data_IF_990285479390
#
_entry.id   IF_990285479390
#
_cell.length_a   1.000
_cell.length_b   1.000
_cell.length_c   1.000
_cell.angle_alpha   90.00
_cell.angle_beta   90.00
_cell.angle_gamma   90.00
#
_symmetry.space_group_name_H-M   'P 1'
#
loop_
_entity.id
_entity.type
_entity.pdbx_description
1 polymer ?
#
# COMPACT_ATOMS: atom_id res chain seq x y z
N UNK A 1 -10.46 -14.31 12.93
CA UNK A 1 -10.95 -13.45 14.05
C UNK A 1 -10.11 -12.45 14.73
N UNK A 2 -9.91 -11.96 13.69
CA UNK A 2 -8.97 -10.21 14.07
C UNK A 2 -9.66 -9.56 14.13
N UNK A 3 -9.57 -8.06 14.74
CA UNK A 3 -9.76 -7.11 14.35
C UNK A 3 -11.59 -6.64 14.60
N UNK A 4 -11.82 -7.54 15.91
CA UNK A 4 -13.12 -7.48 15.70
C UNK A 4 -13.61 -6.09 16.92
N UNK A 5 -13.27 -4.92 16.70
CA UNK A 5 -13.51 -3.83 17.41
C UNK A 5 -14.82 -3.25 18.05
N UNK A 6 -15.74 -3.68 17.25
CA UNK A 6 -17.01 -3.43 17.78
C UNK A 6 -17.84 -4.67 18.71
N UNK A 7 -17.38 -5.58 18.78
CA UNK A 7 -17.66 -6.35 19.88
C UNK A 7 -17.69 -5.54 20.80
N UNK A 8 -18.98 -5.72 21.82
CA UNK A 8 -20.11 -5.20 22.66
C UNK A 8 -20.91 -3.72 22.01
N UNK A 9 -20.71 -3.70 20.90
CA UNK A 9 -21.85 -2.53 20.63
C UNK A 9 -22.94 -3.44 19.70
N UNK A 10 -24.12 -2.44 19.49
CA UNK A 10 -25.03 -3.32 18.86
C UNK A 10 -26.03 -4.67 19.78
N UNK A 11 -25.36 -5.26 18.79
CA UNK A 11 -26.73 -6.98 19.30
C UNK A 11 -25.72 -7.59 20.62
N UNK A 12 -24.81 -7.00 20.70
CA UNK A 12 -23.42 -7.84 21.98
C UNK A 12 -23.57 -6.99 22.81
N UNK A 13 -24.20 -5.99 22.91
CA UNK A 13 -23.72 -4.84 23.91
C UNK A 13 -24.36 -5.26 25.77
N UNK A 14 -25.23 -6.17 25.21
CA UNK A 14 -25.85 -6.64 26.47
C UNK A 14 -24.90 -8.17 27.08
N UNK A 15 -24.85 -8.86 26.33
CA UNK A 15 -24.29 -10.03 26.48
C UNK A 15 -22.68 -9.39 27.30
N UNK A 16 -22.57 -8.57 26.53
CA UNK A 16 -20.77 -7.61 27.43
C UNK A 16 -21.36 -7.20 28.18
N UNK A 17 -21.84 -6.87 28.20
CA UNK A 17 -22.72 -5.95 29.72
C UNK A 17 -22.84 -7.19 31.11
N UNK A 18 -23.78 -8.47 30.72
CA UNK A 18 -23.34 -10.21 31.42
C UNK A 18 -22.23 -10.14 31.95
N UNK A 19 -21.50 -10.23 31.49
CA UNK A 19 -20.53 -11.42 30.85
C UNK A 19 -18.94 -11.00 30.97
N UNK A 20 -18.94 -9.98 30.43
CA UNK A 20 -17.26 -8.99 29.86
C UNK A 20 -16.70 -8.96 28.55
N UNK A 21 -16.63 -8.19 27.85
CA UNK A 21 -15.51 -8.65 26.34
C UNK A 21 -15.10 -9.96 26.16
N UNK A 22 -14.17 -9.87 26.66
CA UNK A 22 -13.21 -11.18 26.72
C UNK A 22 -14.05 -12.28 27.13
N UNK A 23 -14.75 -12.70 27.31
CA UNK A 23 -15.71 -14.07 27.48
C UNK A 23 -16.80 -14.44 26.46
N UNK A 24 -17.37 -13.30 26.34
CA UNK A 24 -18.04 -13.16 24.95
C UNK A 24 -17.19 -13.21 23.82
N UNK A 25 -16.17 -13.30 23.34
CA UNK A 25 -15.52 -13.38 22.37
C UNK A 25 -14.85 -14.78 22.06
N UNK A 26 -14.34 -15.07 23.64
CA UNK A 26 -13.83 -16.78 23.64
C UNK A 26 -14.91 -17.47 23.57
N UNK A 27 -16.38 -17.48 24.12
CA UNK A 27 -17.17 -18.44 23.78
C UNK A 27 -17.84 -18.28 22.22
N UNK A 28 -17.67 -17.04 21.50
CA UNK A 28 -17.74 -16.61 20.02
C UNK A 28 -16.70 -18.07 19.52
N UNK A 29 -15.92 -17.84 20.07
CA UNK A 29 -14.15 -18.44 19.08
C UNK A 29 -14.25 -20.48 19.50
N UNK A 30 -14.83 -20.31 20.48
CA UNK A 30 -14.98 -21.89 21.13
C UNK A 30 -16.34 -22.54 20.52
N UNK A 31 -17.21 -21.87 19.98
CA UNK A 31 -18.63 -22.07 19.48
C UNK A 31 -18.24 -22.41 17.51
N UNK A 32 -17.44 -21.66 17.05
CA UNK A 32 -16.79 -21.80 15.81
C UNK A 32 -15.92 -23.13 15.61
N UNK A 33 -14.89 -23.03 16.29
CA UNK A 33 -13.75 -24.28 16.93
C UNK A 33 -14.71 -25.95 16.79
N UNK A 34 -16.24 -25.80 17.39
CA UNK A 34 -16.54 -26.61 17.37
C UNK A 34 -17.25 -27.10 16.42
N UNK A 35 -17.62 -26.11 15.68
CA UNK A 35 -18.52 -26.21 13.83
C UNK A 35 -17.71 -26.80 13.41
N UNK A 36 -16.23 -26.10 12.79
CA UNK A 36 -15.27 -26.62 12.17
C UNK A 36 -15.04 -27.97 12.70
N UNK A 37 -14.95 -28.52 13.87
CA UNK A 37 -14.13 -29.75 14.10
C UNK A 37 -15.08 -30.58 13.73
N UNK A 38 -16.46 -30.78 13.46
CA UNK A 38 -17.92 -31.44 13.51
C UNK A 38 -17.70 -31.55 11.88
N UNK A 39 -16.82 -30.31 11.23
CA UNK A 39 -16.61 -30.34 9.56
C UNK A 39 -15.41 -31.55 9.32
N UNK A 40 -14.63 -31.95 10.56
CA UNK A 40 -13.21 -32.80 9.66
C UNK A 40 -12.08 -32.08 10.27
N UNK A 41 -12.16 -30.39 10.39
CA UNK A 41 -10.80 -29.68 10.80
C UNK A 41 -10.36 -30.21 11.96
N UNK A 42 -9.17 -30.84 11.93
CA UNK A 42 -8.40 -31.63 13.47
C UNK A 42 -7.85 -30.31 14.07
N UNK A 43 -6.85 -29.47 13.32
CA UNK A 43 -6.14 -27.97 14.12
C UNK A 43 -6.96 -26.50 13.41
N UNK A 44 -7.10 -26.06 14.58
CA UNK A 44 -7.68 -24.55 14.38
C UNK A 44 -6.25 -23.56 14.47
N UNK A 45 -6.60 -22.34 13.13
CA UNK A 45 -5.88 -21.31 13.56
C UNK A 45 -6.54 -19.99 13.97
N UNK A 46 -5.96 -19.27 14.67
CA UNK A 46 -6.26 -18.27 15.08
C UNK A 46 -5.70 -17.01 15.31
N UNK A 47 -5.80 -15.79 14.69
CA UNK A 47 -5.11 -14.67 15.16
C UNK A 47 -4.69 -14.32 16.28
N UNK A 48 -3.80 -14.10 16.71
CA UNK A 48 -3.54 -13.56 18.32
C UNK A 48 -3.81 -12.78 18.54
N UNK A 49 -5.15 -11.64 18.63
CA UNK A 49 -5.37 -10.64 18.86
C UNK A 49 -6.40 -10.63 20.81
N UNK A 50 -6.79 -11.92 20.46
CA UNK A 50 -7.38 -12.46 21.81
C UNK A 50 -5.87 -12.54 22.89
N UNK A 51 -5.06 -12.93 22.54
CA UNK A 51 -3.90 -13.22 23.40
C UNK A 51 -3.41 -12.21 24.29
N UNK A 52 -2.76 -10.98 22.93
CA UNK A 52 -2.51 -9.94 23.63
C UNK A 52 -3.70 -8.69 24.10
N UNK A 53 -5.07 -8.89 24.21
CA UNK A 53 -5.90 -8.67 24.95
C UNK A 53 -6.46 -9.82 26.46
N UNK A 54 -6.49 -10.90 26.03
CA UNK A 54 -6.40 -11.72 27.27
C UNK A 54 -5.84 -12.89 27.28
N UNK A 55 -5.06 -12.47 27.99
CA UNK A 55 -3.70 -13.47 27.98
C UNK A 55 -4.26 -14.85 29.46
N UNK A 56 -4.94 -13.96 30.10
CA UNK A 56 -5.49 -15.17 30.79
C UNK A 56 -6.75 -15.83 30.66
N UNK A 57 -6.71 -15.90 29.47
CA UNK A 57 -8.44 -16.52 28.87
C UNK A 57 -7.43 -18.02 27.75
N UNK A 58 -6.19 -18.44 27.67
CA UNK A 58 -5.52 -19.25 26.76
C UNK A 58 -5.47 -20.39 27.20
N UNK A 59 -6.01 -20.63 28.41
CA UNK A 59 -6.11 -22.21 29.32
C UNK A 59 -7.44 -22.58 28.84
N UNK A 60 -8.39 -21.95 28.39
CA UNK A 60 -9.96 -22.01 28.31
C UNK A 60 -10.03 -22.35 26.02
N UNK A 61 -9.09 -22.21 25.73
CA UNK A 61 -8.66 -22.40 24.17
C UNK A 61 -9.07 -24.16 24.00
N UNK A 62 -9.42 -24.29 23.16
CA UNK A 62 -9.57 -26.29 22.90
C UNK A 62 -8.24 -26.43 22.33
N UNK A 63 -8.27 -27.73 22.92
CA UNK A 63 -6.61 -28.00 22.72
C UNK A 63 -6.48 -28.28 20.77
N UNK A 64 -5.59 -28.24 20.20
CA UNK A 64 -5.38 -28.26 18.82
C UNK A 64 -5.50 -27.14 18.15
N UNK A 65 -5.72 -25.93 19.44
CA UNK A 65 -5.46 -24.80 18.58
C UNK A 65 -3.94 -24.23 18.36
N UNK A 66 -3.91 -23.47 17.49
CA UNK A 66 -2.67 -22.59 17.04
C UNK A 66 -2.79 -21.54 16.99
N UNK A 67 -2.09 -20.43 17.95
CA UNK A 67 -2.62 -19.08 17.41
C UNK A 67 -1.13 -18.38 16.75
N UNK A 68 -1.92 -17.25 15.98
CA UNK A 68 -0.87 -16.97 14.80
C UNK A 68 -0.60 -15.19 15.65
N UNK A 69 0.89 -15.12 16.03
CA UNK A 69 1.27 -13.89 16.68
C UNK A 69 1.32 -12.88 14.95
N UNK A 70 0.82 -11.82 14.65
CA UNK A 70 1.05 -11.08 13.31
C UNK A 70 1.81 -9.85 14.19
N UNK A 71 3.06 -9.51 12.97
CA UNK A 71 3.29 -7.90 13.46
C UNK A 71 4.02 -7.60 11.89
N UNK A 72 3.37 -6.41 11.47
CA UNK A 72 4.28 -6.22 9.94
C UNK A 72 5.04 -5.24 10.18
N UNK A 73 5.56 -4.49 11.35
CA UNK A 73 6.78 -3.52 11.41
C UNK A 73 7.63 -4.07 11.36
N UNK A 74 8.61 -3.25 11.05
CA UNK A 74 9.96 -3.44 10.89
C UNK A 74 10.99 -3.36 12.46
N UNK A 75 10.62 -4.26 13.20
CA UNK A 75 11.45 -3.92 14.52
C UNK A 75 12.66 -4.55 15.00
N UNK A 76 13.32 -4.29 15.14
CA UNK A 76 14.37 -5.23 16.00
C UNK A 76 14.43 -5.83 16.96
N UNK A 77 12.94 -6.16 17.87
CA UNK A 77 12.62 -7.15 18.53
C UNK A 77 10.88 -6.85 18.76
N UNK A 78 11.01 -8.72 18.91
CA UNK A 78 9.22 -8.46 18.72
C UNK A 78 8.82 -8.93 20.50
N UNK A 79 8.66 -8.43 21.12
CA UNK A 79 8.14 -8.43 22.29
C UNK A 79 7.00 -9.59 22.75
N UNK A 80 6.06 -9.46 21.63
CA UNK A 80 5.04 -10.59 21.80
C UNK A 80 5.50 -12.29 21.70
N UNK A 81 6.68 -12.03 21.21
CA UNK A 81 7.40 -13.70 21.43
C UNK A 81 7.22 -14.23 22.46
N UNK A 82 8.13 -13.21 23.26
CA UNK A 82 8.10 -13.53 24.89
C UNK A 82 6.97 -14.23 25.47
N UNK A 83 5.78 -13.51 25.07
CA UNK A 83 4.27 -13.71 26.10
C UNK A 83 3.84 -14.77 25.77
N UNK A 84 3.96 -15.30 23.99
CA UNK A 84 3.77 -16.69 23.72
C UNK A 84 4.84 -17.72 24.18
N UNK A 85 5.95 -17.43 24.29
CA UNK A 85 6.79 -18.40 25.27
C UNK A 85 6.61 -18.31 26.78
N UNK A 86 6.60 -17.42 27.05
CA UNK A 86 5.96 -17.66 28.56
C UNK A 86 4.77 -18.46 28.83
N UNK A 87 3.72 -18.31 28.35
CA UNK A 87 1.96 -18.93 27.82
C UNK A 87 1.92 -20.77 27.46
N UNK A 88 3.11 -21.49 27.13
CA UNK A 88 3.46 -22.31 26.26
C UNK A 88 1.91 -22.76 25.37
N UNK A 89 1.30 -21.47 25.09
CA UNK A 89 0.63 -22.31 24.07
C UNK A 89 1.26 -22.44 22.61
N UNK A 90 0.89 -23.28 21.50
CA UNK A 90 1.06 -23.56 20.83
C UNK A 90 1.10 -22.34 19.37
N UNK A 91 2.37 -21.68 19.15
CA UNK A 91 1.82 -20.64 18.44
C UNK A 91 2.71 -20.53 16.73
N UNK A 92 2.44 -19.89 15.69
CA UNK A 92 3.36 -19.59 14.68
C UNK A 92 3.10 -17.99 14.74
N UNK A 93 4.83 -17.41 13.85
CA UNK A 93 4.21 -16.30 13.80
C UNK A 93 3.64 -15.80 11.98
N UNK A 94 3.50 -14.16 11.88
CA UNK A 94 2.90 -13.59 10.87
C UNK A 94 3.43 -12.52 10.59
N UNK A 95 4.72 -12.67 9.76
CA UNK A 95 5.40 -11.46 9.03
C UNK A 95 4.73 -10.91 7.49
N UNK A 96 4.77 -9.38 7.28
CA UNK A 96 4.33 -8.58 5.97
C UNK A 96 5.49 -8.23 5.21
N UNK A 97 4.98 -8.42 3.90
CA UNK A 97 5.84 -8.12 2.44
C UNK A 97 5.62 -6.25 2.16
N UNK A 98 4.30 -5.95 3.41
CA UNK A 98 4.72 -4.37 3.00
C UNK A 98 4.06 -3.79 1.64
N UNK A 99 3.55 -4.38 0.43
CA UNK A 99 2.50 -4.40 -0.32
C UNK A 99 1.73 -3.27 -0.31
N UNK A 100 0.77 -3.70 0.70
CA UNK A 100 -0.68 -2.46 0.56
C UNK A 100 -0.56 -1.69 1.06
N UNK A 101 -1.23 -0.50 0.95
CA UNK A 101 -1.35 0.74 0.77
C UNK A 101 -0.14 1.40 0.65
N UNK A 102 0.10 1.45 -0.80
CA UNK A 102 1.18 2.32 -1.76
C UNK A 102 1.28 2.15 -3.18
N UNK A 103 2.23 2.50 -3.62
CA UNK A 103 2.40 2.88 -4.95
C UNK A 103 3.37 1.67 -5.50
N UNK A 104 4.52 1.17 -4.77
CA UNK A 104 5.12 0.34 -4.77
C UNK A 104 5.62 -0.35 -3.35
N UNK A 105 5.82 -1.38 -3.13
CA UNK A 105 6.22 -2.20 -1.81
C UNK A 105 7.27 -1.11 -1.24
N UNK A 106 7.20 -1.81 0.77
CA UNK A 106 7.96 -0.91 1.40
C UNK A 106 9.04 -2.13 1.78
N UNK A 107 9.84 -2.66 0.41
CA UNK A 107 10.49 -3.08 0.65
C UNK A 107 12.03 -3.65 1.72
N UNK A 108 12.53 -2.27 2.18
CA UNK A 108 13.00 -2.43 2.85
C UNK A 108 12.34 -3.13 5.01
N UNK A 109 10.91 -2.14 4.95
CA UNK A 109 10.71 -2.80 6.07
C UNK A 109 10.29 -4.43 5.90
N UNK A 110 9.88 -4.71 4.77
CA UNK A 110 9.91 -6.47 4.57
C UNK A 110 11.12 -6.71 4.77
N UNK A 111 12.63 -6.73 4.47
CA UNK A 111 13.44 -7.21 4.66
C UNK A 111 14.01 -7.17 6.20
N UNK A 112 13.51 -6.00 6.88
CA UNK A 112 14.17 -5.78 8.56
C UNK A 112 12.76 -6.96 9.17
N UNK A 113 11.58 -6.75 8.35
CA UNK A 113 10.40 -7.50 9.38
C UNK A 113 10.89 -9.12 9.35
N UNK A 114 10.61 -9.64 7.81
CA UNK A 114 10.59 -11.02 7.48
C UNK A 114 11.64 -11.88 8.25
N UNK A 115 12.85 -10.72 8.33
CA UNK A 115 14.05 -11.57 9.19
C UNK A 115 14.11 -11.45 10.13
N UNK A 116 14.07 -10.12 11.15
CA UNK A 116 13.77 -10.20 12.39
C UNK A 116 12.72 -11.06 13.03
N UNK A 117 11.45 -11.02 12.51
CA UNK A 117 10.80 -12.00 13.32
C UNK A 117 10.58 -13.06 13.19
N UNK A 118 10.88 -13.90 11.99
CA UNK A 118 11.07 -15.50 11.66
C UNK A 118 12.81 -16.18 12.76
N UNK A 119 13.45 -15.43 12.83
CA UNK A 119 14.71 -15.84 13.45
C UNK A 119 14.20 -15.90 15.29
N UNK A 120 13.80 -14.59 15.55
CA UNK A 120 13.36 -15.21 16.77
C UNK A 120 11.97 -16.01 17.04
N UNK A 121 10.95 -15.70 16.15
CA UNK A 121 9.79 -16.67 16.63
C UNK A 121 10.52 -17.88 16.29
N UNK A 122 11.56 -18.54 15.86
CA UNK A 122 12.01 -20.04 15.94
C UNK A 122 12.98 -20.10 16.82
N UNK A 123 13.19 -18.85 17.58
CA UNK A 123 14.17 -19.02 18.59
C UNK A 123 13.21 -19.44 19.63
N UNK A 124 11.94 -18.89 19.63
CA UNK A 124 10.68 -18.50 20.79
C UNK A 124 10.11 -19.44 20.69
N UNK A 125 10.39 -21.07 20.08
CA UNK A 125 9.76 -21.91 19.84
C UNK A 125 8.85 -22.11 19.19
N UNK A 126 7.89 -21.21 17.79
CA UNK A 126 7.14 -21.14 16.93
C UNK A 126 7.14 -22.15 16.15
N UNK A 127 5.95 -22.65 15.89
CA UNK A 127 5.73 -24.11 14.90
C UNK A 127 5.71 -23.71 13.72
N UNK A 128 5.68 -22.34 13.32
CA UNK A 128 5.57 -22.17 11.72
C UNK A 128 5.84 -20.41 11.52
N UNK A 129 5.55 -20.32 10.36
CA UNK A 129 6.09 -18.75 9.58
C UNK A 129 4.82 -18.53 8.44
N UNK A 130 4.20 -17.71 8.86
CA UNK A 130 3.02 -17.42 7.71
C UNK A 130 4.04 -16.25 6.93
N UNK A 131 3.92 -15.81 5.79
CA UNK A 131 4.35 -14.65 4.86
C UNK A 131 2.81 -14.14 4.38
N UNK A 132 2.94 -12.98 4.94
CA UNK A 132 0.88 -12.19 4.48
C UNK A 132 1.36 -10.89 3.61
N UNK A 133 0.21 -10.93 2.77
CA UNK A 133 0.71 -9.75 1.73
C UNK A 133 -0.96 -9.46 1.67
N UNK A 134 -1.41 -8.38 2.43
CA UNK A 134 -2.64 -8.03 2.07
C UNK A 134 -3.28 -6.84 1.26
N UNK A 135 -4.68 -6.98 0.91
CA UNK A 135 -5.32 -6.11 -0.25
C UNK A 135 -5.84 -4.81 0.43
N UNK A 136 -5.82 -3.97 1.13
CA UNK A 136 -6.18 -2.93 2.07
C UNK A 136 -6.88 -2.22 1.10
N UNK A 137 -7.77 -1.55 0.92
CA UNK A 137 -8.84 -0.49 0.15
C UNK A 137 -8.87 -0.78 -1.00
N UNK A 138 -9.26 -2.55 -1.64
CA UNK A 138 -9.35 -2.44 -2.74
C UNK A 138 -8.78 -3.38 -3.72
N UNK A 139 -6.80 -3.22 -2.81
CA UNK A 139 -5.70 -3.76 -3.19
C UNK A 139 -5.03 -3.15 -4.60
N UNK A 140 -4.85 -1.92 -4.88
CA UNK A 140 -4.91 -1.42 -6.10
C UNK A 140 -3.20 -1.31 -6.95
N UNK A 141 -2.38 -1.97 -5.75
CA UNK A 141 -1.05 -2.87 -6.32
C UNK A 141 -1.43 -4.24 -7.10
N UNK A 142 -0.39 -3.90 -7.82
CA UNK A 142 -0.51 -5.66 -9.03
C UNK A 142 0.41 -6.36 -8.07
N UNK A 143 -0.44 -7.60 -8.43
CA UNK A 143 0.03 -8.38 -7.64
C UNK A 143 1.58 -9.50 -8.04
N UNK A 144 2.00 -8.97 -9.24
CA UNK A 144 3.60 -9.00 -9.24
C UNK A 144 4.37 -8.37 -8.60
N UNK A 145 3.75 -7.14 -8.09
CA UNK A 145 4.97 -6.42 -6.94
C UNK A 145 4.85 -7.29 -5.55
N UNK A 146 4.10 -8.17 -5.45
CA UNK A 146 4.09 -8.64 -4.04
C UNK A 146 5.24 -10.27 -4.14
N UNK A 147 5.53 -10.55 -5.43
CA UNK A 147 6.31 -11.29 -5.96
C UNK A 147 8.00 -11.43 -5.17
N UNK A 148 8.07 -10.57 -5.57
CA UNK A 148 9.80 -10.21 -4.33
C UNK A 148 9.36 -10.19 -3.22
N UNK A 149 8.55 -9.94 -2.49
CA UNK A 149 8.08 -10.34 -0.91
C UNK A 149 8.04 -11.26 -0.62
N UNK A 150 7.51 -12.46 -1.29
CA UNK A 150 7.41 -13.94 -1.65
C UNK A 150 8.88 -14.90 -1.75
N UNK A 151 9.25 -14.44 -2.45
CA UNK A 151 10.95 -14.93 -2.72
C UNK A 151 11.28 -14.76 -0.95
N UNK A 152 11.41 -13.32 -0.67
CA UNK A 152 11.74 -13.33 0.44
C UNK A 152 11.71 -13.82 2.08
N UNK A 153 10.24 -14.14 2.09
CA UNK A 153 9.44 -14.88 2.49
C UNK A 153 10.14 -16.54 2.72
N UNK A 154 10.05 -16.43 1.55
CA UNK A 154 10.32 -18.30 1.27
C UNK A 154 12.21 -18.42 2.01
N UNK A 155 12.94 -17.70 1.59
CA UNK A 155 13.99 -17.95 2.02
C UNK A 155 14.00 -18.24 3.90
N UNK A 156 13.31 -16.97 4.46
CA UNK A 156 12.92 -16.97 5.70
C UNK A 156 12.39 -18.22 6.52
N UNK A 157 11.09 -18.76 5.44
CA UNK A 157 10.33 -19.40 6.09
C UNK A 157 10.98 -21.16 6.03
N UNK A 158 11.89 -21.43 5.32
CA UNK A 158 12.70 -22.26 4.76
C UNK A 158 14.11 -22.35 5.69
N UNK A 159 14.77 -21.76 5.64
CA UNK A 159 15.78 -21.62 6.76
C UNK A 159 15.72 -19.94 7.46
N UNK A 160 15.13 -19.70 8.65
CA UNK A 160 14.87 -18.55 9.26
C UNK A 160 16.20 -17.98 10.36
N UNK A 161 16.72 -17.15 9.56
CA UNK A 161 17.83 -16.25 9.96
C UNK A 161 18.13 -15.02 10.08
N UNK A 162 18.48 -14.18 10.91
CA UNK A 162 18.94 -13.15 11.22
C UNK A 162 19.92 -12.44 9.71
N UNK A 163 19.75 -12.14 8.21
CA UNK A 163 20.16 -11.49 6.94
C UNK A 163 20.11 -9.95 7.41
N UNK A 164 20.62 -9.36 6.32
CA UNK A 164 20.81 -8.07 6.03
C UNK A 164 19.84 -7.61 4.76
N UNK A 165 19.62 -6.69 3.98
CA UNK A 165 19.33 -6.13 2.97
C UNK A 165 19.99 -7.19 1.68
N UNK A 166 21.54 -6.65 2.19
CA UNK A 166 22.16 -6.72 0.63
C UNK A 166 22.23 -8.72 1.06
N UNK A 167 22.18 -9.33 1.90
CA UNK A 167 22.06 -10.92 1.79
C UNK A 167 20.85 -11.27 0.97
N UNK A 168 19.99 -10.66 1.53
CA UNK A 168 18.93 -11.45 0.94
C UNK A 168 18.51 -10.89 -0.79
N UNK A 169 19.37 -9.78 -1.05
CA UNK A 169 19.17 -9.52 -1.95
C UNK A 169 20.10 -10.54 -3.37
N UNK A 170 21.59 -10.65 -2.81
CA UNK A 170 22.26 -11.46 -3.30
C UNK A 170 21.27 -12.80 -3.76
N UNK A 171 20.78 -13.16 -2.99
CA UNK A 171 20.22 -14.33 -2.63
C UNK A 171 18.49 -14.47 -3.78
N UNK A 172 18.01 -12.99 -3.87
CA UNK A 172 16.49 -13.58 -4.41
C UNK A 172 16.98 -12.53 -5.40
N UNK A 173 17.28 -11.72 -5.77
CA UNK A 173 17.53 -10.79 -7.37
C UNK A 173 17.96 -11.24 -8.54
N UNK A 174 18.44 -12.40 -8.33
CA UNK A 174 19.08 -13.46 -9.61
C UNK A 174 18.08 -13.95 -9.95
N UNK A 175 16.78 -14.84 -9.16
CA UNK A 175 15.46 -14.88 -9.66
C UNK A 175 14.53 -14.00 -10.02
N UNK A 176 14.71 -12.95 -9.52
CA UNK A 176 13.61 -11.57 -10.13
C UNK A 176 13.49 -11.22 -11.48
N UNK A 177 15.14 -10.82 -11.48
CA UNK A 177 14.93 -9.62 -12.51
C UNK A 177 15.42 -10.03 -13.82
N UNK A 178 15.23 -9.60 -15.05
CA UNK A 178 15.60 -10.10 -16.16
C UNK A 178 17.09 -10.06 -16.52
N UNK A 179 17.59 -8.34 -16.34
CA UNK A 179 18.41 -8.21 -16.21
C UNK A 179 19.12 -6.84 -15.54
N UNK A 180 20.10 -6.18 -15.17
CA UNK A 180 20.61 -4.92 -14.11
C UNK A 180 19.77 -3.95 -14.70
N UNK A 181 19.53 -3.57 -15.29
CA UNK A 181 18.61 -2.26 -15.81
C UNK A 181 16.92 -2.72 -14.91
N UNK A 182 16.65 -3.74 -14.55
CA UNK A 182 15.23 -4.10 -14.29
C UNK A 182 15.39 -3.78 -12.49
N UNK A 183 16.64 -4.52 -12.10
CA UNK A 183 16.83 -4.11 -10.83
C UNK A 183 17.02 -2.95 -10.57
N UNK A 184 17.67 -2.12 -11.06
CA UNK A 184 17.74 -0.68 -11.07
C UNK A 184 16.60 0.23 -11.57
N UNK A 185 15.83 -0.42 -11.75
CA UNK A 185 14.27 -0.05 -11.67
C UNK A 185 13.92 -0.10 -10.61
N UNK A 186 13.78 -1.46 -10.17
CA UNK A 186 13.22 -1.43 -8.90
C UNK A 186 13.62 -1.09 -7.57
N UNK A 187 14.98 -0.78 -7.83
CA UNK A 187 15.59 -0.05 -6.71
C UNK A 187 15.14 1.17 -6.50
N UNK A 188 15.19 2.11 -7.46
CA UNK A 188 14.74 3.60 -7.63
C UNK A 188 13.31 2.99 -7.29
N UNK A 189 12.49 2.50 -7.21
CA UNK A 189 11.43 2.70 -6.76
C UNK A 189 10.90 1.83 -4.90
N UNK A 190 12.19 0.92 -4.78
CA UNK A 190 12.10 1.29 -3.55
C UNK A 190 12.70 2.19 -2.38
N UNK A 191 13.82 3.16 -3.38
CA UNK A 191 14.00 4.37 -2.44
C UNK A 191 13.39 5.21 -2.55
N UNK A 192 12.05 4.94 -3.70
CA UNK A 192 11.17 6.34 -3.72
C UNK A 192 9.84 6.24 -2.19
N UNK A 193 9.94 5.07 -1.59
CA UNK A 193 9.38 4.77 -0.58
C UNK A 193 10.36 5.58 1.35
N UNK A 194 11.32 5.94 0.71
CA UNK A 194 12.46 6.72 1.72
C UNK A 194 12.50 8.19 1.29
N UNK A 195 11.28 8.67 0.52
CA UNK A 195 10.95 10.11 0.81
C UNK A 195 10.70 10.89 2.19
N UNK A 196 10.41 11.70 2.05
CA UNK A 196 10.54 12.38 3.44
C UNK A 196 9.16 12.73 3.68
N UNK A 197 8.29 12.15 4.89
CA UNK A 197 6.92 12.79 5.50
C UNK A 197 6.16 11.67 4.35
N UNK A 198 6.68 10.93 3.82
CA UNK A 198 5.73 9.61 2.81
C UNK A 198 5.35 8.54 3.68
N UNK A 199 6.33 7.73 4.49
CA UNK A 199 6.19 6.92 5.08
C UNK A 199 5.23 6.61 6.58
N UNK A 200 4.27 6.41 6.38
CA UNK A 200 3.15 5.94 7.98
C UNK A 200 3.04 4.28 8.56
N UNK A 201 4.53 4.23 9.10
CA UNK A 201 4.24 2.49 9.14
C UNK A 201 4.06 1.57 8.43
N UNK A 202 2.46 1.48 8.71
CA UNK A 202 2.08 0.64 8.02
C UNK A 202 1.38 1.04 6.65
N UNK A 203 1.52 2.41 5.91
CA UNK A 203 0.92 2.84 4.49
C UNK A 203 1.92 3.44 4.51
N UNK A 204 1.56 4.12 2.88
CA UNK A 204 2.41 5.19 2.62
C UNK A 204 1.77 6.28 1.88
N UNK A 205 1.95 7.60 2.02
CA UNK A 205 0.75 8.75 1.53
C UNK A 205 0.83 8.35 -0.16
N UNK A 206 1.65 7.67 -1.04
CA UNK A 206 2.08 8.04 -1.91
C UNK A 206 0.90 7.25 -3.09
N UNK A 207 0.05 6.59 -2.88
CA UNK A 207 -1.00 5.96 -3.48
C UNK A 207 -2.16 6.71 -3.01
N UNK A 208 -2.02 7.34 -1.84
CA UNK A 208 -3.14 8.44 -1.31
C UNK A 208 -3.32 9.77 -2.49
N UNK A 209 -1.82 10.06 -2.18
CA UNK A 209 -1.22 11.42 -3.51
C UNK A 209 -1.58 11.16 -4.55
N UNK A 210 -1.78 10.03 -5.44
CA UNK A 210 -1.79 9.90 -6.27
C UNK A 210 -3.80 10.10 -6.90
N UNK A 211 -4.44 9.58 -5.84
CA UNK A 211 -5.79 10.21 -6.15
C UNK A 211 -6.33 11.10 -5.52
N UNK A 212 -5.70 11.75 -4.23
CA UNK A 212 -5.95 13.21 -3.59
C UNK A 212 -6.30 14.34 -4.72
N UNK A 213 -6.88 15.36 -4.08
CA UNK A 213 -6.67 16.47 -4.78
C UNK A 213 -5.19 17.18 -5.14
N UNK A 214 -5.13 17.68 -5.99
CA UNK A 214 -3.80 18.38 -6.27
C UNK A 214 -3.35 19.71 -5.53
N UNK A 215 -4.06 20.53 -5.18
CA UNK A 215 -3.52 21.72 -4.73
C UNK A 215 -3.90 21.67 -3.32
N UNK A 216 -4.82 21.67 -3.11
CA UNK A 216 -5.37 21.12 -1.39
C UNK A 216 -6.02 19.71 -1.30
N UNK A 217 -5.39 18.75 -1.22
CA UNK A 217 -5.39 17.13 -0.42
C UNK A 217 -4.80 17.42 0.45
N UNK A 218 -4.89 16.28 1.36
CA UNK A 218 -4.42 15.94 2.79
C UNK A 218 -3.20 15.72 2.39
N UNK A 219 -2.37 15.32 1.51
CA UNK A 219 -1.12 15.12 1.25
C UNK A 219 0.05 16.73 1.10
N UNK A 220 -1.11 17.69 0.68
CA UNK A 220 -0.53 19.32 0.77
C UNK A 220 -0.73 19.97 1.78
N UNK A 221 -1.74 19.66 2.23
CA UNK A 221 -1.72 20.16 3.80
C UNK A 221 -1.70 19.97 5.26
N UNK A 222 -1.61 18.45 4.91
CA UNK A 222 -1.19 17.85 6.22
C UNK A 222 -2.20 17.71 7.45
N UNK A 223 -2.68 17.80 8.78
CA UNK A 223 -2.98 17.45 9.43
C UNK A 223 -2.03 16.71 10.94
N UNK A 224 -2.54 16.32 12.26
CA UNK A 224 -2.13 15.49 13.18
C UNK A 224 -1.39 14.43 12.98
N UNK A 225 -1.92 13.95 12.00
CA UNK A 225 -2.21 12.28 11.69
C UNK A 225 -0.74 12.20 10.42
N UNK A 226 -0.74 13.24 9.92
CA UNK A 226 0.26 12.89 7.94
C UNK A 226 0.68 14.52 8.28
N UNK A 227 2.30 14.16 8.02
CA UNK A 227 2.92 15.72 7.87
C UNK A 227 2.53 15.75 5.90
N UNK A 228 2.67 16.92 5.83
CA UNK A 228 2.05 17.74 4.51
C UNK A 228 3.44 16.98 3.95
N UNK A 229 3.17 16.60 2.57
CA UNK A 229 4.52 16.31 1.74
C UNK A 229 5.01 17.59 1.18
N UNK A 230 6.42 17.44 1.08
CA UNK A 230 7.32 18.93 0.44
C UNK A 230 7.49 19.20 -0.70
N UNK A 231 8.48 20.06 -1.26
CA UNK A 231 8.48 19.95 -2.59
C UNK A 231 9.76 19.29 -2.86
N UNK A 232 10.46 18.98 -1.65
CA UNK A 232 12.13 17.94 -1.58
C UNK A 232 11.24 16.61 -1.51
N UNK A 233 9.95 16.12 -1.23
CA UNK A 233 9.58 15.08 -0.80
C UNK A 233 9.36 14.77 -2.90
N UNK A 234 8.43 15.36 -3.38
CA UNK A 234 8.09 15.55 -4.52
C UNK A 234 9.19 15.57 -6.00
N UNK A 235 10.08 16.07 -5.78
CA UNK A 235 11.35 16.15 -6.50
C UNK A 235 11.71 15.10 -6.15
N UNK A 236 12.45 14.32 -5.09
CA UNK A 236 12.78 12.40 -5.02
C UNK A 236 11.63 11.87 -5.50
N UNK A 237 10.42 11.79 -5.31
CA UNK A 237 9.52 11.09 -6.12
C UNK A 237 9.78 11.17 -7.59
N UNK A 238 10.03 12.16 -8.32
CA UNK A 238 10.14 12.43 -9.48
C UNK A 238 11.18 11.47 -10.15
N UNK A 239 12.58 11.86 -9.20
CA UNK A 239 13.74 11.68 -9.98
C UNK A 239 13.93 10.15 -10.00
N UNK A 240 13.14 9.37 -8.54
CA UNK A 240 13.02 8.18 -8.62
C UNK A 240 11.47 7.31 -9.41
N UNK A 241 10.91 7.96 -10.04
CA UNK A 241 10.04 7.75 -10.80
C UNK A 241 10.65 7.88 -12.46
N UNK A 242 11.54 8.63 -12.67
CA UNK A 242 12.16 8.88 -14.03
C UNK A 242 13.55 7.90 -14.35
N UNK A 243 13.87 7.54 -13.30
CA UNK A 243 14.86 6.49 -13.32
C UNK A 243 14.46 5.28 -13.35
N UNK A 244 13.27 4.73 -12.43
CA UNK A 244 12.47 3.48 -12.60
C UNK A 244 12.02 3.59 -14.06
N UNK A 245 11.37 4.66 -14.58
CA UNK A 245 11.00 5.05 -16.26
C UNK A 245 11.92 4.46 -17.28
N UNK A 246 12.93 4.79 -17.05
CA UNK A 246 14.14 5.04 -18.01
C UNK A 246 15.12 3.52 -17.56
N UNK A 247 15.28 2.54 -16.45
CA UNK A 247 15.45 1.61 -16.43
C UNK A 247 15.03 0.57 -17.25
N UNK A 248 13.97 0.11 -16.75
CA UNK A 248 12.72 -0.77 -17.37
C UNK A 248 12.39 -0.55 -18.58
N UNK A 249 12.68 0.53 -19.29
CA UNK A 249 12.20 0.98 -20.58
C UNK A 249 13.86 0.55 -21.29
N UNK A 250 14.72 0.19 -20.88
CA UNK A 250 16.09 -0.46 -21.58
C UNK A 250 15.62 -2.17 -21.03
N UNK A 251 15.39 -2.06 -20.40
CA UNK A 251 15.09 -3.83 -20.25
C UNK A 251 14.05 -4.14 -20.99
N UNK A 252 12.91 -3.24 -21.66
CA UNK A 252 12.01 -3.90 -22.41
C UNK A 252 12.60 -3.97 -23.80
N UNK A 253 13.21 -2.63 -24.05
CA UNK A 253 14.00 -2.50 -25.71
C UNK A 253 15.23 -3.49 -25.61
N UNK A 254 15.83 -4.19 -24.76
CA UNK A 254 16.57 -5.18 -24.85
C UNK A 254 15.91 -6.63 -25.16
N UNK A 255 14.30 -6.71 -25.22
CA UNK A 255 13.94 -8.00 -24.89
C UNK A 255 14.43 -9.06 -23.96
N UNK A 256 14.62 -8.11 -22.63
CA UNK A 256 15.70 -8.98 -21.59
C UNK A 256 14.21 -10.61 -21.19
N UNK A 257 13.55 -9.92 -20.58
CA UNK A 257 12.47 -11.23 -19.98
C UNK A 257 12.05 -12.00 -21.37
N UNK A 258 11.98 -11.72 -22.61
CA UNK A 258 11.41 -12.96 -23.55
C UNK A 258 13.13 -13.66 -24.11
N UNK A 259 14.36 -13.10 -23.09
CA UNK A 259 15.95 -13.61 -23.46
C UNK A 259 16.25 -14.55 -22.23
N UNK A 260 15.88 -14.26 -21.33
CA UNK A 260 16.40 -14.46 -19.67
C UNK A 260 16.40 -15.91 -20.16
N UNK A 261 16.96 -16.99 -19.31
CA UNK A 261 16.64 -18.55 -18.59
C UNK A 261 16.08 -18.63 -17.92
N UNK A 262 14.76 -19.10 -17.69
CA UNK A 262 13.86 -19.15 -16.54
C UNK A 262 13.95 -19.98 -15.76
N UNK A 263 14.16 -20.89 -14.14
CA UNK A 263 14.32 -22.52 -13.88
C UNK A 263 12.70 -22.76 -14.92
N UNK A 264 11.70 -22.44 -14.70
CA UNK A 264 10.89 -23.43 -15.76
C UNK A 264 9.53 -22.12 -15.99
N UNK A 265 8.58 -22.84 -16.77
CA UNK A 265 7.49 -21.75 -17.78
C UNK A 265 6.92 -21.24 -16.13
N UNK A 266 6.64 -21.36 -15.19
CA UNK A 266 6.10 -21.33 -14.11
C UNK A 266 6.51 -19.67 -13.52
N UNK A 267 8.03 -19.91 -13.54
CA UNK A 267 9.11 -19.16 -13.23
C UNK A 267 8.93 -17.19 -14.03
N UNK A 268 8.83 -18.27 -15.49
CA UNK A 268 8.47 -17.34 -16.68
C UNK A 268 7.35 -16.23 -16.39
N UNK A 269 6.12 -17.03 -15.79
CA UNK A 269 4.99 -16.23 -16.15
C UNK A 269 4.63 -15.79 -14.96
N UNK A 270 5.60 -15.41 -13.68
CA UNK A 270 5.79 -15.19 -12.60
C UNK A 270 6.35 -13.87 -13.35
N UNK A 271 7.95 -13.73 -13.59
CA UNK A 271 8.89 -12.90 -13.74
C UNK A 271 9.23 -12.46 -15.38
N UNK A 272 8.23 -12.69 -15.78
CA UNK A 272 8.72 -12.30 -17.26
C UNK A 272 7.93 -10.92 -17.75
N UNK A 273 7.59 -10.70 -18.87
CA UNK A 273 7.35 -10.10 -19.23
C UNK A 273 5.90 -9.41 -18.44
N UNK A 274 4.89 -10.14 -18.06
CA UNK A 274 4.12 -9.34 -16.59
C UNK A 274 4.44 -8.79 -15.91
N UNK A 275 5.95 -9.03 -15.30
CA UNK A 275 6.26 -8.84 -14.22
C UNK A 275 6.46 -7.06 -14.57
N UNK A 276 7.81 -7.17 -15.53
CA UNK A 276 7.91 -5.65 -16.12
C UNK A 276 7.23 -5.22 -16.76
N UNK A 277 5.57 -5.23 -16.93
CA UNK A 277 4.65 -3.97 -16.74
C UNK A 277 4.23 -3.79 -15.53
N UNK A 278 3.85 -4.74 -14.51
CA UNK A 278 3.99 -4.22 -13.05
C UNK A 278 4.77 -3.36 -12.88
N UNK A 279 6.41 -3.30 -13.15
CA UNK A 279 6.55 -2.25 -12.34
C UNK A 279 6.96 -0.89 -13.28
N UNK A 280 6.64 -1.18 -14.67
CA UNK A 280 6.69 0.13 -15.49
C UNK A 280 5.36 0.58 -14.90
N UNK A 281 4.31 0.24 -14.02
CA UNK A 281 2.53 1.14 -14.07
C UNK A 281 3.43 1.62 -12.63
N UNK A 282 3.95 1.32 -11.80
CA UNK A 282 4.39 1.56 -10.49
C UNK A 282 5.86 2.71 -11.14
N UNK A 283 6.30 2.57 -11.97
CA UNK A 283 7.09 3.22 -12.20
C UNK A 283 6.50 5.06 -12.40
N UNK A 284 5.29 4.30 -13.40
CA UNK A 284 4.93 5.58 -14.11
C UNK A 284 3.97 6.60 -13.08
N UNK A 285 3.15 5.15 -12.30
CA UNK A 285 2.30 6.01 -10.92
C UNK A 285 3.44 6.99 -9.78
N UNK A 286 4.61 6.65 -9.66
CA UNK A 286 5.63 7.22 -9.30
C UNK A 286 6.21 8.53 -9.06
N UNK A 287 6.31 8.56 -10.93
CA UNK A 287 6.79 9.75 -11.79
C UNK A 287 5.65 10.63 -11.85
N UNK A 288 4.45 10.35 -12.07
CA UNK A 288 3.37 10.99 -11.66
C UNK A 288 3.13 11.94 -10.49
N UNK A 289 3.01 11.42 -9.54
CA UNK A 289 2.66 12.11 -7.86
C UNK A 289 4.09 12.70 -7.91
N UNK A 290 5.33 12.73 -8.39
CA UNK A 290 6.52 14.02 -7.94
C UNK A 290 6.01 14.79 -8.95
N UNK A 291 5.78 14.62 -10.53
CA UNK A 291 5.03 15.90 -11.37
C UNK A 291 3.86 16.67 -10.64
N UNK A 292 2.74 15.75 -10.33
CA UNK A 292 1.77 15.82 -9.70
C UNK A 292 2.15 17.14 -8.68
N UNK A 293 2.51 16.65 -7.76
CA UNK A 293 3.10 17.69 -6.30
C UNK A 293 3.91 19.18 -6.61
N UNK A 294 4.74 18.98 -7.66
CA UNK A 294 5.88 20.14 -8.43
C UNK A 294 4.35 21.23 -8.81
N UNK A 295 4.18 20.77 -9.94
CA UNK A 295 3.04 21.48 -10.87
C UNK A 295 2.03 22.22 -9.40
N UNK A 296 1.76 21.14 -8.62
CA UNK A 296 0.40 22.04 -7.50
C UNK A 296 1.65 23.03 -6.61
N UNK A 297 3.23 23.17 -6.55
CA UNK A 297 3.77 23.95 -6.09
C UNK A 297 4.15 25.05 -6.49
N UNK A 298 4.34 25.07 -8.09
CA UNK A 298 4.37 26.11 -8.98
C UNK A 298 3.22 27.03 -9.00
N UNK A 299 2.35 26.36 -9.32
CA UNK A 299 1.04 26.86 -9.59
C UNK A 299 0.24 27.52 -8.04
N UNK A 300 0.81 27.51 -6.44
CA UNK A 300 0.51 28.26 -5.45
C UNK A 300 1.25 29.47 -5.43
N UNK A 301 2.98 29.05 -5.83
CA UNK A 301 3.73 29.97 -6.21
C UNK A 301 3.45 31.29 -7.06
N UNK A 302 3.07 30.71 -8.10
CA UNK A 302 3.02 31.57 -9.21
C UNK A 302 1.54 32.71 -8.74
N UNK A 303 0.06 32.20 -8.45
CA UNK A 303 -0.88 32.55 -8.15
C UNK A 303 -0.71 33.41 -7.15
N UNK A 304 0.72 33.50 -6.34
CA UNK A 304 0.79 34.74 -5.08
C UNK A 304 1.57 35.85 -5.56
N UNK A 305 1.90 35.75 -7.13
CA UNK A 305 2.87 36.95 -7.60
C UNK A 305 1.77 38.13 -7.86
N UNK A 306 2.52 38.84 -7.63
CA UNK A 306 1.81 40.65 -7.70
C UNK A 306 2.04 41.01 -8.99
N UNK A 307 2.20 39.78 -10.30
CA UNK A 307 2.23 40.46 -11.60
C UNK A 307 2.31 39.10 -11.99
N UNK A 308 1.06 38.98 -11.47
CA UNK A 308 0.35 37.63 -12.80
C UNK A 308 -0.24 38.02 -13.58
N UNK A 309 -0.16 37.41 -14.49
CA UNK A 309 -0.74 37.64 -16.32
C UNK A 309 -2.11 36.27 -16.01
N UNK A 310 -2.87 37.08 -16.95
CA UNK A 310 -4.01 36.26 -17.68
C UNK A 310 -3.12 34.64 -18.56
N UNK A 311 -2.41 34.74 -19.11
CA UNK A 311 -1.41 33.93 -20.13
C UNK A 311 -0.65 32.98 -19.07
N UNK A 312 0.17 33.47 -17.55
CA UNK A 312 0.54 32.83 -16.85
C UNK A 312 -0.40 31.68 -16.10
N UNK A 313 -1.70 32.24 -16.06
CA UNK A 313 -2.85 31.01 -15.27
C UNK A 313 -3.01 29.86 -17.02
N UNK A 314 -3.04 30.76 -17.52
CA UNK A 314 -3.24 30.23 -19.02
C UNK A 314 -2.85 28.62 -19.14
N UNK A 315 -0.91 29.13 -19.27
CA UNK A 315 -0.21 27.93 -18.98
C UNK A 315 -0.55 27.03 -17.73
N UNK A 316 -0.69 27.48 -16.88
CA UNK A 316 -1.02 26.51 -16.01
C UNK A 316 -2.10 25.67 -15.96
N UNK A 317 -3.13 25.56 -16.38
CA UNK A 317 -4.11 25.04 -17.16
C UNK A 317 -3.84 24.22 -18.24
N UNK A 318 -3.08 24.35 -19.04
CA UNK A 318 -2.54 23.47 -20.04
C UNK A 318 -1.80 22.46 -19.19
N UNK A 319 -1.05 22.46 -18.27
CA UNK A 319 -0.09 22.22 -17.63
C UNK A 319 -0.84 21.07 -16.67
N UNK A 320 -2.08 21.43 -16.34
CA UNK A 320 -3.00 20.38 -15.63
C UNK A 320 -3.46 19.34 -16.62
N UNK A 321 -3.60 20.21 -17.89
CA UNK A 321 -4.26 18.86 -19.22
C UNK A 321 -2.65 18.21 -19.54
N UNK A 322 -2.00 18.56 -19.77
CA UNK A 322 -0.84 17.80 -19.59
C UNK A 322 -0.94 16.49 -18.61
N UNK A 323 -0.76 16.88 -17.17
CA UNK A 323 -0.75 15.93 -16.50
C UNK A 323 -2.37 15.14 -16.52
N UNK A 324 -2.98 15.35 -16.77
CA UNK A 324 -4.25 14.88 -17.27
C UNK A 324 -4.72 13.64 -18.06
N UNK A 325 -3.69 14.13 -19.19
CA UNK A 325 -3.41 13.09 -19.93
C UNK A 325 -2.17 12.22 -19.69
N UNK A 326 -1.43 12.27 -19.57
CA UNK A 326 -0.61 11.44 -18.60
C UNK A 326 -1.36 10.20 -17.14
N UNK A 327 -2.50 10.81 -17.05
CA UNK A 327 -3.23 10.16 -15.58
C UNK A 327 -3.87 9.11 -16.57
N UNK A 328 -4.51 9.21 -17.99
CA UNK A 328 -5.89 8.80 -18.46
C UNK A 328 -4.58 7.28 -19.23
N UNK A 329 -3.38 8.01 -19.44
CA UNK A 329 -2.03 6.79 -19.73
C UNK A 329 -2.02 5.56 -18.91
N UNK A 330 -2.30 6.04 -17.74
CA UNK A 330 -2.04 5.40 -16.41
C UNK A 330 -2.90 4.65 -15.94
N UNK A 331 -4.10 5.17 -16.19
CA UNK A 331 -5.30 4.18 -16.07
C UNK A 331 -5.57 3.32 -16.88
N UNK A 332 -5.31 3.41 -18.33
CA UNK A 332 -5.54 2.22 -19.68
C UNK A 332 -4.27 1.40 -18.85
N UNK A 333 -2.87 1.42 -18.67
CA UNK A 333 -1.89 0.78 -18.44
C UNK A 333 -2.72 0.04 -16.91
N UNK A 334 -3.01 0.61 -15.81
CA UNK A 334 -3.46 -0.16 -14.82
C UNK A 334 -4.48 -1.06 -15.01
N UNK A 335 -5.50 -1.00 -15.86
CA UNK A 335 -6.98 -2.17 -16.56
C UNK A 335 -6.12 -2.93 -17.14
N UNK A 336 -5.04 -3.09 -18.26
CA UNK A 336 -4.05 -3.96 -18.94
C UNK A 336 -3.32 -4.72 -17.67
N UNK A 337 -2.91 -4.23 -17.02
CA UNK A 337 -2.00 -4.42 -15.84
C UNK A 337 -2.57 -5.41 -14.92
N UNK A 338 -3.92 -5.11 -13.88
CA UNK A 338 -4.97 -5.90 -13.71
C UNK A 338 -5.15 -7.19 -14.30
N UNK A 339 -5.50 -6.98 -15.41
CA UNK A 339 -5.47 -8.32 -16.18
C UNK A 339 -4.70 -9.44 -16.72
N UNK A 340 -3.62 -9.12 -16.48
CA UNK A 340 -2.56 -10.14 -16.13
C UNK A 340 -2.76 -11.56 -14.90
N UNK A 341 -3.15 -10.68 -13.55
CA UNK A 341 -3.21 -11.71 -13.09
C UNK A 341 -4.39 -11.98 -11.94
N UNK A 342 -5.36 -10.63 -12.57
CA UNK A 342 -7.26 -10.47 -11.71
C UNK A 342 -7.90 -11.15 -12.04
N UNK A 343 -8.96 -11.41 -12.15
CA UNK A 343 -10.68 -11.70 -12.70
C UNK A 343 -10.30 -10.04 -12.99
N UNK A 344 -11.45 -9.61 -13.56
CA UNK A 344 -12.05 -8.51 -14.09
C UNK A 344 -12.98 -8.06 -12.85
N UNK A 345 -13.84 -8.75 -12.20
CA UNK A 345 -14.18 -8.38 -10.95
C UNK A 345 -13.90 -7.57 -10.51
N UNK A 346 -14.07 -6.89 -9.43
CA UNK A 346 -13.27 -5.97 -8.42
C UNK A 346 -12.75 -4.73 -8.80
N UNK A 347 -12.24 -4.95 -10.12
CA UNK A 347 -11.63 -3.60 -10.94
C UNK A 347 -12.31 -2.32 -10.87
N UNK A 348 -13.68 -2.64 -10.81
CA UNK A 348 -14.81 -1.80 -10.73
C UNK A 348 -14.32 -0.25 -9.83
N UNK A 349 -14.31 -1.28 -8.35
CA UNK A 349 -13.77 -0.12 -7.25
C UNK A 349 -12.53 0.70 -7.56
N UNK A 350 -11.29 0.11 -7.99
CA UNK A 350 -10.75 0.95 -8.66
C UNK A 350 -10.34 1.93 -9.41
N UNK A 351 -11.24 1.70 -10.52
CA UNK A 351 -11.68 2.57 -11.51
C UNK A 351 -12.51 4.00 -11.16
N UNK A 352 -13.60 3.74 -9.82
CA UNK A 352 -14.47 4.61 -9.91
C UNK A 352 -13.28 5.75 -8.73
N UNK A 353 -12.11 5.28 -8.18
CA UNK A 353 -11.45 6.08 -7.44
C UNK A 353 -10.36 6.71 -8.66
N UNK A 354 -9.80 6.35 -9.83
CA UNK A 354 -9.72 6.91 -10.93
C UNK A 354 -10.80 8.16 -11.95
N UNK A 355 -11.78 7.91 -11.64
CA UNK A 355 -12.84 8.61 -12.10
C UNK A 355 -13.04 10.18 -11.30
N UNK A 356 -13.07 10.10 -10.12
CA UNK A 356 -13.25 11.08 -8.54
C UNK A 356 -11.87 11.87 -9.06
N UNK A 357 -10.60 10.87 -9.11
CA UNK A 357 -9.52 11.81 -9.05
C UNK A 357 -9.30 12.33 -10.53
N UNK A 358 -10.07 12.34 -11.31
CA UNK A 358 -9.65 12.93 -12.47
C UNK A 358 -11.12 14.02 -12.73
N UNK A 359 -12.26 13.44 -11.71
CA UNK A 359 -13.42 14.95 -11.93
C UNK A 359 -12.54 16.00 -10.98
N UNK A 360 -11.51 15.98 -9.86
CA UNK A 360 -10.80 16.74 -8.75
C UNK A 360 -9.70 17.59 -9.96
N UNK A 361 -9.52 17.05 -10.99
CA UNK A 361 -8.24 17.41 -12.23
C UNK A 361 -9.12 18.59 -12.97
N UNK A 362 -10.89 18.29 -13.43
CA UNK A 362 -10.97 19.28 -14.00
C UNK A 362 -11.24 20.14 -13.28
N UNK A 363 -12.12 19.87 -11.69
CA UNK A 363 -12.47 21.30 -10.81
C UNK A 363 -11.39 21.99 -10.44
N UNK A 364 -9.79 21.68 -10.58
CA UNK A 364 -9.24 22.46 -10.62
C UNK A 364 -8.89 23.37 -11.83
N UNK A 365 -8.62 22.82 -12.76
CA UNK A 365 -8.87 23.31 -14.06
C UNK A 365 -10.05 24.81 -14.16
N UNK A 366 -11.06 24.05 -14.21
CA UNK A 366 -12.26 25.31 -14.26
C UNK A 366 -12.12 26.56 -13.20
N UNK A 367 -11.29 26.28 -11.41
CA UNK A 367 -11.46 27.07 -10.35
C UNK A 367 -9.99 28.06 -11.22
N UNK A 368 -8.79 27.21 -11.91
CA UNK A 368 -7.83 28.44 -12.56
C UNK A 368 -8.46 29.30 -14.25
N UNK A 369 -9.44 28.73 -14.51
CA UNK A 369 -9.92 29.55 -15.38
C UNK A 369 -10.52 30.70 -14.73
N UNK A 370 -11.76 30.53 -13.60
CA UNK A 370 -11.92 31.85 -12.60
C UNK A 370 -11.26 32.26 -12.38
N UNK A 371 -9.69 32.27 -11.88
CA UNK A 371 -8.88 33.23 -11.86
C UNK A 371 -8.40 33.91 -12.78
N UNK A 372 -8.40 33.37 -14.09
CA UNK A 372 -7.90 34.17 -15.30
C UNK A 372 -8.76 35.06 -15.66
N UNK A 373 -10.03 34.81 -15.19
CA UNK A 373 -11.33 35.64 -15.85
C UNK A 373 -11.49 36.77 -14.93
N UNK A 374 -11.09 36.46 -13.27
CA UNK A 374 -10.92 38.03 -12.66
C UNK A 374 -9.66 38.41 -12.72
N UNK A 375 -8.77 38.08 -13.29
CA UNK A 375 -7.14 39.02 -13.54
C UNK A 375 -7.41 39.97 -15.12
N UNK A 376 -8.50 39.01 -15.74
CA UNK A 376 -9.19 39.81 -17.39
C UNK A 376 -10.01 41.16 -16.56
N UNK A 377 -10.73 40.99 -15.52
CA UNK A 377 -11.32 42.40 -15.11
C UNK A 377 -11.03 42.56 -14.49
N UNK A 378 -9.47 42.60 -13.98
CA UNK A 378 -8.48 43.90 -13.05
C UNK A 378 -8.47 43.69 -11.70
N UNK A 379 -9.37 42.29 -11.42
CA UNK A 379 -8.82 42.10 -9.94
C UNK A 379 -7.64 41.22 -9.90
N UNK A 380 -7.46 40.84 -8.62
CA UNK A 380 -6.38 39.88 -8.14
C UNK A 380 -7.23 38.22 -8.28
N UNK A 381 -6.24 37.35 -8.29
CA UNK A 381 -6.39 35.85 -8.09
C UNK A 381 -6.37 35.51 -6.98
N UNK A 382 -7.30 34.26 -6.20
CA UNK A 382 -6.88 33.97 -4.83
C UNK A 382 -5.71 32.76 -4.90
N UNK A 383 -4.80 33.98 -4.08
CA UNK A 383 -3.72 32.71 -4.03
C UNK A 383 -3.69 32.13 -2.85
N UNK A 384 -4.88 32.10 -1.94
CA UNK A 384 -5.04 31.59 -0.17
C UNK A 384 -5.69 30.06 -0.93
N UNK A 385 -6.04 30.49 -1.93
CA UNK A 385 -7.20 28.84 -2.74
C UNK A 385 -8.56 29.31 -1.40
N UNK A 386 -8.95 30.18 -1.16
CA UNK A 386 -10.40 30.66 -0.53
C UNK A 386 -11.56 30.21 -1.00
N UNK A 387 -11.79 30.13 -2.54
CA UNK A 387 -12.72 30.32 -3.45
C UNK A 387 -12.43 28.66 -4.21
N UNK A 388 -11.78 27.51 -3.56
CA UNK A 388 -11.01 26.56 -4.16
C UNK A 388 -11.70 25.66 -2.77
N UNK A 389 -12.70 24.95 -3.97
CA UNK A 389 -13.63 23.67 -3.42
C UNK A 389 -12.74 22.03 -2.74
N UNK A 390 -11.61 22.09 -3.52
CA UNK A 390 -11.12 20.77 -3.55
C UNK A 390 -10.40 20.27 -1.89
N UNK A 391 -10.54 21.20 -1.06
CA UNK A 391 -10.28 20.99 0.76
C UNK A 391 -11.55 20.17 0.94
N UNK A 392 -12.28 20.04 0.77
CA UNK A 392 -13.13 19.22 1.02
C UNK A 392 -13.46 17.64 0.48
N UNK A 393 -12.36 17.46 -0.92
CA UNK A 393 -12.48 16.28 -1.11
C UNK A 393 -11.76 15.15 0.12
N UNK A 394 -12.10 14.11 0.25
CA UNK A 394 -11.65 12.72 0.77
C UNK A 394 -11.89 11.25 -0.49
N UNK A 395 -10.26 10.86 -0.13
CA UNK A 395 -10.23 9.31 -0.50
C UNK A 395 -9.78 8.36 0.17
N UNK A 396 -9.54 7.21 -0.48
CA UNK A 396 -9.33 6.00 0.66
C UNK A 396 -9.63 5.60 1.96
N UNK A 397 -8.67 5.98 2.77
CA UNK A 397 -9.03 5.96 4.29
C UNK A 397 -9.27 6.99 5.13
N UNK A 398 -9.27 7.99 4.45
CA UNK A 398 -9.80 9.49 4.87
C UNK A 398 -11.40 9.39 4.78
N UNK A 399 -12.17 9.11 3.58
CA UNK A 399 -13.51 8.95 3.34
C UNK A 399 -14.07 8.39 4.27
N UNK A 400 -15.14 9.45 4.88
CA UNK A 400 -16.30 8.32 5.66
C UNK A 400 -17.00 7.24 4.75
N UNK A 401 -17.13 6.41 6.42
CA UNK A 401 -17.63 4.77 5.63
C UNK A 401 -19.21 4.96 5.38
N UNK A 402 -19.49 6.23 4.77
CA UNK A 402 -20.90 6.35 4.50
C UNK A 402 -21.08 5.89 3.22
N UNK A 403 -19.92 5.79 2.17
CA UNK A 403 -19.90 5.35 0.49
C UNK A 403 -19.98 3.61 0.81
N UNK A 404 -20.83 3.06 0.54
CA UNK A 404 -20.91 1.55 0.64
C UNK A 404 -20.59 0.95 -0.22
N UNK A 405 -20.39 1.76 -1.88
CA UNK A 405 -20.16 1.13 -2.92
C UNK A 405 -18.43 0.87 -2.55
N UNK A 406 -17.32 1.28 -2.15
CA UNK A 406 -16.31 0.79 -2.44
C UNK A 406 -15.38 -0.51 -1.38
N UNK A 407 -16.63 -1.72 -1.12
CA UNK A 407 -16.36 -2.60 -0.80
C UNK A 407 -16.98 -3.98 -1.46
N UNK A 408 -16.62 -4.14 -2.24
CA UNK A 408 -16.45 -5.63 -2.86
C UNK A 408 -15.01 -6.10 -3.16
N UNK A 409 -14.99 -7.11 -2.26
CA UNK A 409 -13.82 -8.40 -2.50
C UNK A 409 -14.72 -9.53 -3.12
N UNK A 410 -14.30 -9.97 -4.33
CA UNK A 410 -14.50 -11.63 -5.04
C UNK A 410 -12.97 -12.05 -5.65
N UNK A 411 -11.88 -12.27 -4.80
CA UNK A 411 -10.80 -13.43 -5.25
C UNK A 411 -11.48 -14.97 -5.39
N UNK A 412 -11.01 -15.58 -6.60
CA UNK A 412 -10.86 -16.51 -6.73
C UNK A 412 -10.50 -17.80 -5.98
#
# INVERSE_FOLDING_TARGET
MDEAYDIGTGYSARAVEEQGRGQVFLHHIQRVIQAARRNGAETIQLWGDIVQKYPQLMDQLPENTVIIDWNYNPLEKFDSLAVFQQLGVPFWAAGGIGTWNGIFPRVYNAYINLSNLSAQAKESGAGGFLVTDWGDYGHMQPLGLSLYGYLLGAVQSASAQHRTGEQLEAAVWPLAFADQAEGDGFRALMESNLAEHLKTDFKTMSIYYFFDDLLAGLSMRGNSSYKALTEDTFRQLLRCGEAACAALERTAAAGSPARRRYPDENWRALFGESYLQELRLSARMTRFIGEKGLLAGEIRRELAREDLAPDDVMAMIFRVHQLYGEFCAIRRLFEEVWLLRAERRGIETSLSLFDHAGVQLARTVRWLARQREALLRGEKADSTLESYEGSAYEVLWTADFRNMWDRAYPWR
#
